data_IF_952304701084
#
_entry.id   IF_952304701084
#
_cell.length_a   1.000
_cell.length_b   1.000
_cell.length_c   1.000
_cell.angle_alpha   90.00
_cell.angle_beta   90.00
_cell.angle_gamma   90.00
#
_symmetry.space_group_name_H-M   'P 1'
#
loop_
_entity.id
_entity.type
_entity.pdbx_description
1 polymer ?
#
# COMPACT_ATOMS: atom_id res chain seq x y z
N UNK A 1 25.72 25.67 82.42
CA UNK A 1 25.15 24.53 82.48
C UNK A 1 24.33 24.00 81.28
N UNK A 2 25.02 22.84 80.86
CA UNK A 2 24.46 22.26 79.45
C UNK A 2 23.11 22.07 80.52
N UNK A 3 22.38 21.83 79.06
CA UNK A 3 21.22 20.10 79.17
C UNK A 3 20.43 19.91 77.66
N UNK A 4 21.62 19.28 77.11
CA UNK A 4 21.37 18.58 76.04
C UNK A 4 20.04 17.62 76.01
N UNK A 5 18.90 17.48 74.99
CA UNK A 5 18.25 16.40 75.15
C UNK A 5 17.76 16.30 73.45
N UNK A 6 17.97 14.81 73.11
CA UNK A 6 17.87 14.95 71.59
C UNK A 6 16.97 13.56 72.00
N UNK A 7 15.81 13.88 71.61
CA UNK A 7 14.94 13.16 71.33
C UNK A 7 14.99 12.64 69.65
N UNK A 8 15.05 10.72 69.88
CA UNK A 8 14.96 9.75 69.36
C UNK A 8 14.02 9.35 68.18
N UNK A 9 13.98 8.34 67.29
CA UNK A 9 13.05 7.57 67.22
C UNK A 9 11.21 7.52 67.07
N UNK A 10 10.56 6.95 66.48
CA UNK A 10 10.42 6.04 65.19
C UNK A 10 10.17 6.12 63.98
N UNK A 11 10.89 5.67 63.08
CA UNK A 11 10.12 5.12 61.77
C UNK A 11 9.63 3.85 61.88
N UNK A 12 8.34 3.75 61.37
CA UNK A 12 7.38 2.68 61.28
C UNK A 12 7.25 2.84 59.38
N UNK A 13 8.04 2.30 58.74
CA UNK A 13 7.80 2.35 57.27
C UNK A 13 7.58 0.40 57.47
N UNK A 14 6.14 0.38 57.14
CA UNK A 14 5.43 -0.49 56.74
C UNK A 14 5.36 -1.25 55.94
N UNK A 15 6.41 -1.35 54.81
CA UNK A 15 6.65 -2.16 53.48
C UNK A 15 5.90 -3.01 53.36
N UNK A 16 4.70 -2.70 52.66
CA UNK A 16 3.52 -3.70 52.07
C UNK A 16 4.17 -4.29 51.26
N UNK A 17 4.90 -5.71 51.01
CA UNK A 17 4.97 -6.15 49.56
C UNK A 17 3.85 -6.68 49.27
N UNK A 18 3.16 -5.71 48.37
CA UNK A 18 2.40 -6.33 47.45
C UNK A 18 3.03 -7.20 46.52
N UNK A 19 3.14 -8.30 46.33
CA UNK A 19 3.69 -9.55 45.41
C UNK A 19 2.73 -9.07 44.27
N UNK A 20 3.50 -8.85 43.16
CA UNK A 20 3.07 -8.24 42.01
C UNK A 20 2.12 -9.67 41.81
N UNK A 21 0.84 -9.59 40.88
CA UNK A 21 0.70 -10.47 40.36
C UNK A 21 0.93 -10.29 39.16
N UNK A 22 1.97 -11.57 38.63
CA UNK A 22 2.35 -11.63 37.28
C UNK A 22 0.97 -12.03 36.64
N UNK A 23 0.14 -10.90 35.56
CA UNK A 23 -0.55 -11.15 35.10
C UNK A 23 -0.36 -12.78 33.87
N UNK A 24 -0.42 -13.54 33.81
CA UNK A 24 -0.47 -14.33 32.79
C UNK A 24 0.05 -13.98 31.41
N UNK A 25 1.33 -13.82 30.97
CA UNK A 25 2.12 -12.89 29.72
C UNK A 25 1.39 -14.10 28.77
N UNK A 26 0.49 -14.21 28.51
CA UNK A 26 -0.18 -14.80 27.15
C UNK A 26 -0.57 -13.21 26.25
N UNK A 27 0.16 -12.57 26.27
CA UNK A 27 0.15 -11.06 25.29
C UNK A 27 1.01 -11.71 23.98
N UNK A 28 -0.01 -12.66 23.20
CA UNK A 28 0.50 -13.25 21.96
C UNK A 28 0.43 -11.72 20.85
N UNK A 29 1.20 -10.78 21.32
CA UNK A 29 0.98 -9.27 20.55
C UNK A 29 1.20 -9.33 19.15
N UNK A 30 -0.19 -10.34 18.51
CA UNK A 30 -0.35 -9.92 16.89
C UNK A 30 -1.24 -8.55 16.25
N UNK A 31 -0.78 -7.86 17.13
CA UNK A 31 -0.86 -6.45 16.43
C UNK A 31 -0.50 -6.08 15.44
N UNK A 32 -1.62 -6.08 13.95
CA UNK A 32 -1.09 -4.96 12.96
C UNK A 32 -1.23 -3.21 12.91
N UNK A 33 -0.28 -2.15 13.22
CA UNK A 33 -0.61 -1.05 13.33
C UNK A 33 -0.27 -0.31 12.23
N UNK A 34 -0.66 0.48 11.40
CA UNK A 34 -0.36 1.56 10.61
C UNK A 34 -0.62 2.94 11.00
N UNK A 35 0.58 3.85 11.30
CA UNK A 35 0.64 4.59 12.23
C UNK A 35 1.23 5.76 11.02
N UNK A 36 0.59 6.71 10.84
CA UNK A 36 0.80 8.29 10.34
C UNK A 36 0.93 9.25 10.94
N UNK A 37 2.03 10.24 10.75
CA UNK A 37 2.64 11.10 11.62
C UNK A 37 3.10 12.46 10.61
N UNK A 38 2.62 13.58 10.95
CA UNK A 38 3.61 14.79 10.75
C UNK A 38 3.49 15.82 12.08
N UNK A 39 5.11 15.32 12.56
CA UNK A 39 5.85 16.25 13.41
C UNK A 39 6.02 18.09 13.34
N UNK A 40 6.00 18.24 12.01
CA UNK A 40 5.64 19.70 11.91
C UNK A 40 4.38 20.63 12.60
N UNK A 41 3.33 19.36 12.59
CA UNK A 41 1.61 19.94 12.74
C UNK A 41 1.37 19.12 13.83
N UNK A 42 1.74 18.56 14.45
CA UNK A 42 1.27 17.50 15.77
C UNK A 42 0.53 16.71 15.30
N UNK A 43 0.26 16.21 14.59
CA UNK A 43 -0.97 15.00 14.30
C UNK A 43 -0.67 13.94 13.61
N UNK A 44 -1.03 13.07 14.28
CA UNK A 44 -0.99 11.61 13.92
C UNK A 44 -2.52 10.41 13.94
N UNK A 45 -1.93 9.46 13.42
CA UNK A 45 -3.03 9.03 13.20
C UNK A 45 -2.50 7.09 13.63
N UNK A 46 -3.35 6.18 14.36
CA UNK A 46 -2.81 4.98 14.53
C UNK A 46 -4.37 4.15 13.72
N UNK A 47 -3.92 3.37 12.83
CA UNK A 47 -5.44 2.42 12.60
C UNK A 47 -4.60 1.07 12.61
N UNK A 48 -5.50 0.30 13.74
CA UNK A 48 -5.41 -1.48 13.65
C UNK A 48 -5.64 -2.06 12.93
N UNK A 49 -5.20 -3.43 12.58
CA UNK A 49 -5.74 -4.13 11.01
C UNK A 49 -5.56 -5.55 12.02
N UNK A 50 -6.78 -6.72 11.30
CA UNK A 50 -6.31 -7.83 11.50
C UNK A 50 -5.47 -8.81 10.55
N UNK A 51 -4.60 -10.25 11.15
CA UNK A 51 -3.87 -10.50 10.29
C UNK A 51 -4.72 -11.65 9.38
N UNK A 52 -4.06 -11.82 8.23
CA UNK A 52 -4.40 -12.76 7.74
C UNK A 52 -5.68 -12.51 6.20
N UNK A 53 -6.01 -11.30 6.20
CA UNK A 53 -7.01 -10.96 5.61
C UNK A 53 -6.89 -9.73 5.08
N UNK A 54 -7.09 -9.66 3.87
CA UNK A 54 -7.28 -8.16 3.36
C UNK A 54 -7.97 -7.15 3.65
N UNK A 55 -7.67 -6.15 4.42
CA UNK A 55 -8.62 -4.74 4.61
C UNK A 55 -8.26 -3.97 4.31
N UNK A 56 -9.40 -2.59 4.33
CA UNK A 56 -9.41 -1.33 4.22
C UNK A 56 -9.66 -0.51 5.52
N UNK A 57 -9.15 0.83 5.92
CA UNK A 57 -9.87 1.46 6.66
C UNK A 57 -9.42 2.80 6.57
N UNK A 58 -9.81 3.90 6.68
CA UNK A 58 -9.90 5.47 7.10
C UNK A 58 -8.61 5.37 8.36
N UNK A 59 -7.49 6.31 8.18
CA UNK A 59 -6.98 6.38 9.35
C UNK A 59 -8.02 7.09 10.71
N UNK A 60 -7.28 6.87 11.54
CA UNK A 60 -8.48 7.32 12.91
C UNK A 60 -8.16 8.57 13.49
N UNK A 61 -8.70 9.12 13.94
CA UNK A 61 -8.85 10.74 14.63
C UNK A 61 -8.23 12.04 13.60
N UNK A 62 -7.74 11.68 12.23
CA UNK A 62 -7.19 12.68 11.21
C UNK A 62 -7.14 11.87 9.67
N UNK A 63 -7.16 12.94 8.71
CA UNK A 63 -6.76 12.97 8.04
C UNK A 63 -5.62 12.89 7.16
N UNK A 64 -4.91 14.01 7.96
CA UNK A 64 -3.49 14.25 7.73
C UNK A 64 -3.84 16.27 7.37
N UNK A 65 -2.85 16.46 6.66
CA UNK A 65 -1.83 16.04 5.93
C UNK A 65 -0.67 15.17 6.72
N UNK A 66 -0.33 14.07 6.17
CA UNK A 66 0.47 13.14 6.91
C UNK A 66 1.79 13.48 6.21
N UNK A 67 3.16 13.02 6.63
CA UNK A 67 4.04 12.88 5.56
C UNK A 67 4.89 11.71 6.01
N UNK A 68 4.62 11.13 6.81
CA UNK A 68 5.63 9.70 6.70
C UNK A 68 4.07 8.61 7.85
N UNK A 69 4.67 7.36 7.04
CA UNK A 69 3.71 6.08 7.46
C UNK A 69 4.59 5.35 8.06
N UNK A 70 4.30 4.28 8.90
CA UNK A 70 4.96 3.01 9.64
C UNK A 70 3.94 2.07 9.66
N UNK A 71 4.19 0.93 9.10
CA UNK A 71 3.63 -0.17 9.44
C UNK A 71 4.54 -0.99 10.33
N UNK A 72 3.92 -1.04 11.89
CA UNK A 72 4.58 -2.18 13.12
C UNK A 72 3.74 -3.06 13.22
N UNK A 73 4.35 -4.31 13.25
CA UNK A 73 3.73 -5.38 13.47
C UNK A 73 4.54 -6.15 14.81
N UNK A 74 3.53 -6.25 15.28
CA UNK A 74 3.73 -7.11 16.69
C UNK A 74 4.64 -8.46 17.00
N UNK A 75 5.45 -8.88 17.34
CA UNK A 75 5.95 -9.67 17.53
C UNK A 75 5.44 -11.37 17.24
N UNK A 76 4.33 -11.62 17.32
CA UNK A 76 3.29 -12.57 17.32
C UNK A 76 2.62 -13.02 16.00
N UNK A 77 2.73 -11.77 15.20
CA UNK A 77 2.54 -11.94 13.86
C UNK A 77 3.26 -12.57 13.07
N UNK A 78 2.46 -13.60 12.24
CA UNK A 78 3.11 -14.98 11.51
C UNK A 78 3.51 -14.10 10.14
N UNK A 79 2.78 -13.35 9.54
CA UNK A 79 2.95 -12.55 8.35
C UNK A 79 3.95 -11.44 8.37
N UNK A 80 5.22 -11.81 8.65
CA UNK A 80 6.27 -10.44 9.03
C UNK A 80 6.58 -9.94 7.66
N UNK A 81 6.29 -10.47 6.04
CA UNK A 81 6.21 -9.84 4.80
C UNK A 81 4.49 -9.21 4.59
N UNK A 82 3.97 -8.46 5.50
CA UNK A 82 2.77 -8.29 5.16
C UNK A 82 2.92 -6.45 4.72
N UNK A 83 2.49 -6.07 3.49
CA UNK A 83 2.60 -5.00 3.05
C UNK A 83 1.22 -3.91 3.26
N UNK A 84 1.22 -2.55 3.31
CA UNK A 84 0.09 -1.78 3.07
C UNK A 84 0.68 -0.89 1.99
N UNK A 85 -0.42 -0.14 2.05
CA UNK A 85 -1.09 0.98 0.79
C UNK A 85 -1.36 2.41 1.37
N UNK A 86 -1.14 2.90 0.96
CA UNK A 86 -2.28 4.22 1.65
C UNK A 86 -2.64 5.45 -0.20
N UNK A 87 -3.97 5.52 0.43
CA UNK A 87 -4.41 5.84 -0.45
C UNK A 87 -4.80 7.43 -0.24
N UNK A 88 -4.53 8.39 -1.26
CA UNK A 88 -4.88 10.07 -1.15
C UNK A 88 -6.77 10.36 -1.08
N UNK A 89 -6.80 11.57 -1.23
CA UNK A 89 -8.08 11.82 -1.57
C UNK A 89 -9.11 11.51 -2.41
N UNK A 90 -8.01 11.45 -4.23
CA UNK A 90 -8.52 10.90 -5.27
C UNK A 90 -8.71 9.50 -4.96
N UNK A 91 -8.37 8.87 -4.15
CA UNK A 91 -8.02 7.05 -4.40
C UNK A 91 -6.53 6.82 -5.38
N UNK A 92 -6.11 7.59 -5.19
CA UNK A 92 -4.51 7.32 -6.04
C UNK A 92 -3.59 6.40 -4.91
N UNK A 93 -2.91 5.95 -5.00
CA UNK A 93 -1.94 5.62 -4.04
C UNK A 93 -0.89 6.62 -4.29
N UNK A 94 -0.40 6.60 -2.72
CA UNK A 94 0.90 7.51 -2.41
C UNK A 94 2.07 7.20 -1.94
N UNK A 95 3.01 7.46 -2.93
CA UNK A 95 4.25 7.07 -3.37
C UNK A 95 5.18 7.19 -1.73
N UNK A 96 5.71 6.03 -1.48
CA UNK A 96 6.39 6.13 0.00
C UNK A 96 7.95 6.04 -0.53
N UNK A 97 8.77 6.50 0.30
CA UNK A 97 10.10 6.57 0.28
C UNK A 97 11.09 6.06 1.50
N UNK A 98 12.16 5.23 1.54
CA UNK A 98 12.74 4.54 2.95
C UNK A 98 14.10 4.18 2.31
N UNK A 99 15.00 4.99 3.02
CA UNK A 99 16.42 5.25 1.89
C UNK A 99 16.24 5.09 0.21
N UNK A 100 17.11 3.78 -0.01
CA UNK A 100 16.83 4.14 -1.68
C UNK A 100 15.32 3.38 -1.87
N UNK A 101 14.75 2.58 -1.23
CA UNK A 101 13.34 2.23 -1.87
C UNK A 101 12.06 3.19 -1.90
N UNK A 102 11.55 2.91 -2.94
CA UNK A 102 10.73 4.05 -3.56
C UNK A 102 9.25 3.13 -4.13
N UNK A 103 8.75 3.06 -3.46
CA UNK A 103 7.25 2.20 -3.81
C UNK A 103 5.70 2.72 -3.51
N UNK A 104 5.05 1.57 -3.76
CA UNK A 104 3.42 2.54 -3.34
C UNK A 104 2.47 1.79 -2.75
N UNK A 105 3.49 0.65 -2.11
CA UNK A 105 3.22 -0.54 -0.64
C UNK A 105 4.54 0.03 0.52
N UNK A 106 4.26 -0.30 1.28
CA UNK A 106 5.17 -0.25 2.49
C UNK A 106 4.82 -1.52 3.38
N UNK A 107 6.41 -2.25 4.17
CA UNK A 107 5.93 -3.17 4.98
C UNK A 107 6.75 -2.60 6.07
N UNK A 108 6.62 -3.38 7.40
CA UNK A 108 7.92 -2.50 8.60
C UNK A 108 8.67 -3.04 8.12
N UNK A 109 9.39 -4.82 8.08
CA UNK A 109 11.03 -4.69 7.96
C UNK A 109 12.07 -4.37 8.75
N UNK A 110 11.63 -3.69 10.06
CA UNK A 110 12.13 -3.31 11.29
C UNK A 110 12.73 -2.11 10.68
N UNK A 111 12.58 -1.22 10.18
CA UNK A 111 13.16 -0.15 9.73
C UNK A 111 12.54 1.14 9.67
N UNK A 112 11.25 1.33 10.30
CA UNK A 112 11.26 2.48 10.90
C UNK A 112 10.15 2.51 9.92
N UNK A 113 9.64 4.31 10.25
CA UNK A 113 8.94 4.95 9.22
C UNK A 113 9.87 5.04 7.41
N UNK A 114 8.74 5.56 6.80
CA UNK A 114 8.65 5.55 5.30
C UNK A 114 7.88 7.08 4.97
N UNK A 115 8.73 7.83 4.55
CA UNK A 115 8.68 9.39 4.08
C UNK A 115 7.70 9.26 2.44
N UNK A 116 6.61 10.21 2.54
CA UNK A 116 6.36 10.54 1.70
C UNK A 116 6.83 10.97 0.31
N UNK A 117 6.73 10.63 -1.09
CA UNK A 117 7.60 11.21 -1.85
C UNK A 117 7.04 12.77 -1.95
N UNK A 118 6.08 13.05 -2.42
CA UNK A 118 5.72 14.25 -2.33
C UNK A 118 5.03 15.11 -1.36
N UNK A 119 6.00 15.17 -0.61
CA UNK A 119 5.33 15.44 1.03
C UNK A 119 4.22 15.29 1.94
N UNK A 120 3.94 16.46 2.26
CA UNK A 120 2.72 16.35 2.91
C UNK A 120 1.43 16.01 2.39
N UNK A 121 0.88 14.65 2.48
CA UNK A 121 -0.37 14.26 1.84
C UNK A 121 -1.77 13.89 2.85
N UNK A 122 -2.91 14.29 2.43
CA UNK A 122 -4.27 13.92 3.16
C UNK A 122 -4.33 12.31 2.91
N UNK A 123 -4.51 11.67 3.41
CA UNK A 123 -4.91 9.82 3.71
C UNK A 123 -6.09 9.60 3.97
N UNK A 124 -6.86 9.05 2.61
CA UNK A 124 -8.03 8.78 3.07
C UNK A 124 -8.47 7.31 3.29
N UNK A 125 -7.60 6.27 2.41
CA UNK A 125 -7.39 4.77 2.86
C UNK A 125 -6.30 4.34 3.02
N UNK A 126 -6.26 3.24 4.26
CA UNK A 126 -5.41 2.52 4.65
C UNK A 126 -5.38 0.90 3.87
N UNK A 127 -4.96 0.19 3.11
CA UNK A 127 -5.28 -1.36 2.67
C UNK A 127 -3.87 -1.96 3.47
N UNK A 128 -4.38 -2.84 3.69
CA UNK A 128 -3.37 -3.83 3.82
C UNK A 128 -3.65 -5.29 3.54
N UNK A 129 -2.75 -6.18 2.92
CA UNK A 129 -3.11 -7.21 1.88
C UNK A 129 -2.18 -8.12 2.21
N UNK A 130 -2.35 -9.21 2.48
CA UNK A 130 -0.95 -10.25 2.23
C UNK A 130 -0.41 -10.71 1.10
N UNK A 131 -1.40 -10.07 -0.18
CA UNK A 131 -1.19 -10.82 -1.45
C UNK A 131 -0.36 -9.61 -2.36
N UNK A 132 -0.09 -8.26 -1.37
CA UNK A 132 0.69 -7.24 -1.38
C UNK A 132 2.03 -7.81 -2.02
N UNK A 133 2.49 -7.36 -2.75
CA UNK A 133 4.14 -7.71 -3.08
C UNK A 133 5.27 -6.22 -3.38
N UNK A 134 5.94 -5.86 -3.33
CA UNK A 134 6.85 -4.44 -3.66
C UNK A 134 6.57 -4.40 -4.92
N UNK A 135 5.92 -2.76 -4.53
CA UNK A 135 5.76 -2.52 -5.62
C UNK A 135 6.90 -1.37 -6.54
N UNK A 136 7.67 -1.43 -7.29
CA UNK A 136 8.30 -0.25 -8.20
C UNK A 136 7.53 1.04 -8.37
N UNK A 137 7.49 1.46 -7.37
CA UNK A 137 6.60 3.37 -7.41
C UNK A 137 7.18 3.46 -9.16
N UNK A 138 6.75 3.23 -10.21
CA UNK A 138 7.38 4.29 -11.30
C UNK A 138 7.64 5.75 -11.31
N UNK A 139 8.72 6.16 -11.42
CA UNK A 139 9.11 7.41 -11.36
C UNK A 139 9.42 8.05 -12.41
N UNK A 140 7.59 8.58 -12.84
CA UNK A 140 7.61 9.52 -14.03
C UNK A 140 7.97 10.53 -13.09
N UNK A 141 9.27 11.28 -13.26
CA UNK A 141 9.54 12.59 -13.27
C UNK A 141 11.37 12.45 -14.34
N UNK A 142 11.17 12.96 -15.55
CA UNK A 142 12.32 13.75 -16.40
C UNK A 142 13.09 14.11 -15.50
N UNK A 143 14.36 13.64 -14.83
CA UNK A 143 15.72 14.30 -14.16
C UNK A 143 17.01 14.18 -15.29
N UNK A 144 17.22 14.29 -16.03
CA UNK A 144 18.80 14.16 -16.49
C UNK A 144 19.42 15.14 -15.49
N UNK A 145 20.30 14.33 -14.56
CA UNK A 145 21.28 14.78 -14.32
C UNK A 145 22.64 13.80 -13.57
N UNK A 146 23.44 13.71 -13.98
CA UNK A 146 24.76 12.51 -14.11
C UNK A 146 25.35 12.39 -12.68
N UNK A 147 25.51 10.96 -11.63
CA UNK A 147 27.07 11.29 -11.60
C UNK A 147 27.58 9.58 -11.17
N UNK A 148 28.49 9.30 -11.55
CA UNK A 148 28.56 7.29 -11.23
C UNK A 148 28.95 7.00 -9.87
N UNK A 149 28.12 6.44 -9.23
CA UNK A 149 29.34 5.03 -9.39
C UNK A 149 28.57 4.06 -9.14
N UNK A 150 28.88 2.50 -10.27
CA UNK A 150 28.08 1.45 -10.12
C UNK A 150 26.95 0.99 -9.47
N UNK A 151 25.95 1.35 -10.24
CA UNK A 151 24.30 0.60 -10.36
C UNK A 151 24.83 -0.71 -11.58
N UNK A 152 23.89 -1.47 -11.36
CA UNK A 152 23.06 -1.86 -12.77
C UNK A 152 21.83 -1.40 -12.67
N UNK A 153 21.81 -0.60 -14.13
CA UNK A 153 20.49 -0.36 -14.59
C UNK A 153 19.39 -0.63 -14.02
N UNK A 154 18.47 -0.57 -13.03
CA UNK A 154 17.53 -1.58 -12.42
C UNK A 154 16.21 -0.72 -13.78
N UNK A 155 16.35 -2.11 -14.73
CA UNK A 155 15.16 -0.91 -15.81
C UNK A 155 13.98 -1.45 -15.16
N UNK A 156 13.00 -0.55 -15.51
CA UNK A 156 11.55 0.18 -15.05
C UNK A 156 10.96 -1.04 -16.14
N UNK A 157 10.89 -1.96 -16.03
CA UNK A 157 10.58 -3.28 -16.83
C UNK A 157 8.64 -3.41 -15.88
N UNK A 158 8.50 -3.09 -14.84
CA UNK A 158 7.21 -3.28 -14.57
C UNK A 158 5.73 -2.90 -15.11
N UNK A 159 5.03 -4.20 -14.94
CA UNK A 159 3.68 -3.94 -15.45
C UNK A 159 2.64 -4.16 -14.34
N UNK A 160 1.65 -3.13 -13.92
CA UNK A 160 0.93 -3.64 -13.30
C UNK A 160 -0.65 -3.46 -13.70
N UNK A 161 -1.39 -3.64 -13.52
CA UNK A 161 -2.56 -3.67 -13.23
C UNK A 161 -3.61 -3.64 -12.00
N UNK A 162 -3.95 -2.19 -11.97
CA UNK A 162 -4.68 -2.12 -10.66
C UNK A 162 -6.36 -2.30 -10.90
N UNK A 163 -6.83 -2.64 -10.38
CA UNK A 163 -8.38 -3.23 -9.80
C UNK A 163 -8.70 -1.83 -8.63
N UNK A 164 -9.91 -1.10 -8.72
CA UNK A 164 -10.90 -0.19 -7.69
C UNK A 164 -12.27 -0.62 -7.59
N UNK A 165 -12.32 -0.24 -6.85
CA UNK A 165 -14.26 -0.06 -5.95
C UNK A 165 -14.38 1.42 -5.87
N UNK A 166 -12.98 2.27 -6.00
CA UNK A 166 -13.45 3.40 -4.93
C UNK A 166 -13.12 3.49 -3.29
N UNK A 167 -13.13 2.19 -2.95
CA UNK A 167 -12.35 2.54 -1.83
C UNK A 167 -10.96 1.20 -1.49
N UNK A 168 -10.82 0.28 -2.23
CA UNK A 168 -10.28 -0.84 -2.27
C UNK A 168 -9.89 -1.23 -3.75
N UNK A 169 -8.13 -0.82 -3.63
CA UNK A 169 -7.36 -1.49 -4.91
C UNK A 169 -6.56 -2.88 -4.75
N UNK A 170 -7.23 -3.34 -6.17
CA UNK A 170 -6.56 -4.79 -6.12
C UNK A 170 -5.37 -4.28 -7.11
N UNK A 171 -4.15 -5.19 -6.68
CA UNK A 171 -3.09 -4.78 -7.98
C UNK A 171 -2.26 -6.10 -8.32
N UNK A 172 -2.23 -6.48 -9.60
CA UNK A 172 -1.97 -7.70 -10.20
C UNK A 172 -0.66 -7.40 -10.78
N UNK A 173 0.54 -8.14 -10.68
CA UNK A 173 2.00 -7.73 -11.75
C UNK A 173 1.78 -8.48 -12.45
N UNK A 174 2.84 -8.48 -13.55
CA UNK A 174 3.20 -9.40 -14.91
C UNK A 174 4.45 -8.90 -14.71
N UNK A 175 4.91 -10.52 -14.99
CA UNK A 175 6.50 -10.82 -14.78
C UNK A 175 7.30 -10.67 -16.13
N UNK A 176 6.44 -10.35 -17.37
CA UNK A 176 7.45 -10.77 -18.74
C UNK A 176 7.63 -9.35 -19.20
N UNK A 177 7.20 -8.45 -18.90
CA UNK A 177 7.49 -7.26 -19.57
C UNK A 177 6.71 -6.95 -20.90
N UNK A 178 6.34 -7.09 -20.94
CA UNK A 178 4.51 -6.59 -22.01
C UNK A 178 5.39 -7.73 -23.35
N UNK A 179 6.44 -8.44 -23.51
CA UNK A 179 7.08 -9.35 -24.41
C UNK A 179 5.65 -10.31 -25.13
N UNK A 180 4.84 -11.12 -24.19
CA UNK A 180 4.72 -11.95 -24.33
C UNK A 180 2.99 -11.80 -23.49
N UNK A 181 2.31 -12.68 -24.44
CA UNK A 181 0.48 -12.70 -23.61
C UNK A 181 1.06 -13.25 -22.44
N UNK A 182 0.54 -12.96 -21.27
CA UNK A 182 0.66 -13.15 -20.11
C UNK A 182 -1.02 -13.15 -19.55
N UNK A 183 -1.29 -14.26 -18.82
CA UNK A 183 -2.90 -14.28 -17.81
C UNK A 183 -2.76 -14.09 -16.48
N UNK A 184 -3.16 -13.55 -15.62
CA UNK A 184 -3.49 -13.47 -14.51
C UNK A 184 -4.53 -13.56 -13.70
N UNK A 185 -4.95 -13.94 -12.17
CA UNK A 185 -6.34 -13.71 -11.47
C UNK A 185 -6.06 -12.77 -10.79
N UNK A 186 -6.79 -12.06 -10.69
CA UNK A 186 -7.04 -10.78 -10.02
C UNK A 186 -6.24 -11.33 -8.06
N UNK A 187 -5.53 -9.92 -7.72
CA UNK A 187 -5.09 -10.43 -6.73
C UNK A 187 -5.58 -10.04 -5.46
N UNK A 188 -6.32 -10.73 -4.20
CA UNK A 188 -7.12 -9.79 -3.29
C UNK A 188 -8.43 -10.30 -2.90
N UNK A 189 -9.22 -9.70 -4.13
CA UNK A 189 -10.22 -9.81 -4.57
C UNK A 189 -10.78 -10.07 -5.88
N UNK A 190 -11.89 -10.85 -6.18
CA UNK A 190 -12.86 -10.66 -7.69
C UNK A 190 -13.75 -9.08 -8.05
N UNK A 191 -13.54 -8.35 -6.92
CA UNK A 191 -14.33 -7.53 -7.10
C UNK A 191 -15.77 -7.64 -6.48
N UNK A 192 -17.07 -6.87 -6.33
CA UNK A 192 -17.31 -5.73 -7.96
C UNK A 192 -16.32 -4.35 -8.11
N UNK A 193 -15.61 -3.86 -8.93
CA UNK A 193 -15.06 -3.22 -9.24
C UNK A 193 -15.39 -1.70 -9.74
N UNK A 194 -15.07 -0.38 -9.87
CA UNK A 194 -15.62 0.30 -10.78
C UNK A 194 -14.45 0.66 -11.76
N UNK A 195 -13.00 0.65 -11.58
CA UNK A 195 -12.27 1.07 -12.60
C UNK A 195 -10.90 0.04 -12.33
N UNK A 196 -10.12 0.31 -13.34
CA UNK A 196 -9.23 -0.45 -13.74
C UNK A 196 -7.73 0.72 -14.49
N UNK A 197 -6.59 0.39 -14.15
CA UNK A 197 -5.57 1.49 -14.77
C UNK A 197 -4.44 0.27 -14.97
N UNK A 198 -3.95 0.68 -16.52
CA UNK A 198 -2.44 -0.21 -16.49
C UNK A 198 -1.62 0.78 -16.34
N UNK A 199 -0.41 0.47 -15.50
CA UNK A 199 1.09 1.34 -15.42
C UNK A 199 2.20 0.08 -16.17
N UNK A 200 2.45 0.76 -16.89
CA UNK A 200 3.86 0.31 -17.74
C UNK A 200 5.29 1.30 -17.44
N UNK A 201 6.26 0.65 -17.02
CA UNK A 201 7.38 1.08 -16.66
C UNK A 201 8.28 1.36 -18.23
N UNK A 202 9.01 2.60 -17.73
CA UNK A 202 9.78 3.08 -18.63
C UNK A 202 10.48 2.31 -20.03
N UNK A 203 10.65 1.16 -19.45
CA UNK A 203 11.94 0.03 -20.21
C UNK A 203 11.28 -0.66 -20.63
N UNK A 204 10.10 -0.68 -20.27
CA UNK A 204 9.17 -1.64 -21.49
C UNK A 204 9.10 -1.36 -22.60
N UNK A 205 9.45 -2.40 -23.66
CA UNK A 205 9.52 -1.89 -24.79
C UNK A 205 8.41 -1.93 -26.22
N UNK A 206 7.13 -2.60 -25.43
CA UNK A 206 6.18 -2.62 -25.71
C UNK A 206 4.96 -1.14 -24.75
N UNK A 207 5.45 0.11 -25.26
CA UNK A 207 4.74 0.94 -24.46
C UNK A 207 3.46 1.52 -24.31
N UNK A 208 2.82 0.98 -25.96
CA UNK A 208 1.56 0.69 -26.16
C UNK A 208 1.20 -0.40 -25.87
N UNK A 209 1.54 -1.22 -24.71
CA UNK A 209 0.60 -2.41 -24.44
C UNK A 209 -0.71 -2.40 -23.83
N UNK A 210 -1.17 -3.03 -24.07
CA UNK A 210 -2.72 -3.55 -24.03
C UNK A 210 -3.32 -4.55 -22.95
N UNK A 211 -4.14 -4.46 -22.18
CA UNK A 211 -4.52 -5.18 -21.38
C UNK A 211 -6.16 -5.59 -21.53
N UNK A 212 -6.47 -6.78 -21.20
CA UNK A 212 -8.33 -7.33 -20.98
C UNK A 212 -8.64 -7.58 -19.81
N UNK A 213 -9.87 -7.47 -19.56
CA UNK A 213 -10.34 -7.81 -18.14
C UNK A 213 -11.68 -9.10 -18.66
N UNK A 214 -11.52 -10.33 -17.54
CA UNK A 214 -12.96 -11.05 -18.34
C UNK A 214 -13.32 -11.52 -16.91
N UNK A 215 -14.39 -11.48 -17.17
CA UNK A 215 -15.75 -11.35 -16.19
C UNK A 215 -15.88 -12.99 -15.65
N UNK A 216 -16.67 -13.24 -14.91
CA UNK A 216 -16.26 -14.58 -14.41
C UNK A 216 -17.10 -15.96 -15.22
N UNK A 217 -17.33 -15.49 -16.59
CA UNK A 217 -18.26 -16.05 -17.83
C UNK A 217 -16.97 -15.84 -18.86
N UNK A 218 -15.88 -15.86 -18.87
CA UNK A 218 -15.01 -15.55 -19.53
C UNK A 218 -15.18 -14.68 -20.51
N UNK A 219 -16.31 -13.87 -20.17
CA UNK A 219 -16.61 -11.98 -21.41
C UNK A 219 -15.44 -10.98 -21.14
N UNK A 220 -15.31 -10.56 -22.35
CA UNK A 220 -14.46 -8.97 -22.17
C UNK A 220 -15.63 -8.37 -21.07
N UNK A 221 -14.79 -7.67 -20.16
CA UNK A 221 -15.74 -6.34 -19.56
C UNK A 221 -15.04 -4.85 -20.21
N UNK A 222 -16.54 -4.30 -20.67
CA UNK A 222 -15.99 -2.85 -21.61
C UNK A 222 -15.65 -2.11 -20.62
N UNK A 223 -14.59 -1.72 -20.96
CA UNK A 223 -13.76 -0.10 -20.05
C UNK A 223 -14.34 1.16 -21.12
N UNK A 224 -14.45 2.27 -20.21
CA UNK A 224 -14.41 3.45 -20.79
C UNK A 224 -13.65 4.61 -20.40
N UNK A 225 -12.72 5.17 -21.19
CA UNK A 225 -11.75 6.43 -21.20
C UNK A 225 -12.10 7.99 -21.34
N UNK A 226 -13.05 8.65 -20.92
CA UNK A 226 -13.42 9.80 -21.75
C UNK A 226 -14.43 9.39 -22.42
N UNK A 227 -14.33 10.00 -23.66
CA UNK A 227 -14.88 9.11 -24.97
C UNK A 227 -14.00 7.69 -25.60
N UNK A 228 -13.52 7.46 -25.27
CA UNK A 228 -12.82 5.90 -25.62
C UNK A 228 -13.77 5.06 -24.65
N UNK A 229 -14.27 3.93 -26.07
CA UNK A 229 -15.05 2.55 -25.23
C UNK A 229 -14.19 1.41 -25.92
N UNK A 230 -13.84 0.36 -25.03
CA UNK A 230 -12.86 -0.83 -25.60
C UNK A 230 -13.58 -1.19 -24.57
N UNK A 231 -12.91 -2.90 -24.96
CA UNK A 231 -12.67 -4.14 -24.40
C UNK A 231 -11.14 -4.43 -23.91
N UNK A 232 -10.61 -3.41 -24.55
CA UNK A 232 -8.78 -3.27 -24.39
C UNK A 232 -8.61 -2.36 -23.59
N UNK A 233 -7.81 -1.81 -22.70
CA UNK A 233 -7.08 -0.85 -21.93
C UNK A 233 -5.75 -0.83 -22.23
N UNK A 234 -4.57 0.62 -22.03
CA UNK A 234 -3.60 0.58 -22.17
C UNK A 234 -3.33 1.60 -21.16
N UNK A 235 -1.97 2.54 -20.61
CA UNK A 235 -1.90 3.70 -19.48
C UNK A 235 -2.18 4.24 -20.47
N UNK A 236 -1.01 4.86 -21.41
CA UNK A 236 -1.24 6.16 -22.36
C UNK A 236 -1.29 7.22 -21.71
N UNK A 237 -0.91 7.25 -20.23
CA UNK A 237 -0.55 8.31 -19.42
C UNK A 237 -2.15 9.58 -19.23
N UNK A 238 -3.04 7.79 -19.23
CA UNK A 238 -5.09 9.06 -19.24
C UNK A 238 -5.19 8.83 -17.52
N UNK A 239 -4.39 8.08 -16.84
CA UNK A 239 -5.63 7.31 -15.84
C UNK A 239 -6.35 6.20 -15.81
N UNK A 240 -7.22 6.39 -14.94
CA UNK A 240 -7.94 4.95 -14.80
C UNK A 240 -8.93 5.02 -15.69
N UNK A 241 -8.98 3.51 -16.38
CA UNK A 241 -10.21 3.21 -17.20
C UNK A 241 -11.35 3.02 -16.19
N UNK A 242 -12.89 3.37 -16.29
CA UNK A 242 -14.00 3.11 -15.85
C UNK A 242 -14.77 2.18 -16.34
N UNK A 243 -15.38 1.17 -15.47
CA UNK A 243 -16.20 -0.48 -15.97
C UNK A 243 -17.45 0.42 -16.89
N UNK A 244 -17.70 0.01 -17.63
CA UNK A 244 -19.37 0.75 -17.69
C UNK A 244 -20.26 0.62 -17.68
N UNK A 245 -20.06 -0.99 -16.70
CA UNK A 245 -21.22 -1.85 -15.71
C UNK A 245 -20.38 -2.17 -14.75
N UNK A 246 -20.39 -1.14 -13.48
CA UNK A 246 -19.41 -1.55 -12.33
C UNK A 246 -20.18 -2.85 -11.93
N UNK A 247 -21.12 -2.60 -11.49
CA UNK A 247 -22.20 -3.62 -10.42
C UNK A 247 -21.97 -5.11 -11.23
N UNK A 248 -21.56 -5.33 -12.21
CA UNK A 248 -21.28 -6.91 -13.09
C UNK A 248 -19.81 -7.38 -13.27
N UNK A 249 -19.31 -6.24 -12.57
CA UNK A 249 -17.31 -6.77 -13.13
C UNK A 249 -16.60 -7.32 -11.64
N UNK A 250 -17.17 -8.13 -11.59
CA UNK A 250 -16.18 -9.47 -11.36
C UNK A 250 -15.69 -9.72 -11.80
N UNK A 251 -14.17 -9.86 -11.85
CA UNK A 251 -12.98 -10.15 -12.46
C UNK A 251 -12.04 -10.74 -12.32
N UNK A 252 -12.28 -12.43 -13.48
CA UNK A 252 -11.87 -13.75 -13.03
C UNK A 252 -10.60 -13.62 -13.65
N UNK A 253 -10.10 -12.87 -14.45
CA UNK A 253 -8.93 -13.01 -15.40
C UNK A 253 -8.35 -11.59 -16.05
N UNK A 254 -7.32 -10.92 -16.02
CA UNK A 254 -6.30 -9.95 -16.86
C UNK A 254 -5.48 -10.67 -17.59
N UNK A 255 -5.63 -10.17 -19.14
CA UNK A 255 -4.94 -10.81 -20.19
C UNK A 255 -4.03 -9.64 -20.85
N UNK A 256 -2.93 -9.27 -20.51
CA UNK A 256 -2.06 -8.92 -21.09
C UNK A 256 -1.34 -9.14 -22.63
N UNK A 257 -1.21 -8.77 -23.56
CA UNK A 257 -1.26 -9.57 -24.59
C UNK A 257 -0.21 -8.10 -25.90
N UNK A 258 0.88 -8.37 -26.31
CA UNK A 258 1.32 -6.99 -27.27
C UNK A 258 0.45 -7.25 -28.69
N UNK A 259 -0.04 -8.32 -28.86
CA UNK A 259 -1.28 -8.54 -30.23
C UNK A 259 -2.51 -8.01 -29.92
N UNK A 260 -2.64 -7.21 -28.66
CA UNK A 260 -4.06 -6.23 -28.67
C UNK A 260 -3.95 -5.13 -29.23
N UNK A 261 -4.85 -4.72 -30.15
CA UNK A 261 -5.08 -3.64 -31.05
C UNK A 261 -6.12 -2.82 -30.41
N UNK A 262 -6.27 -1.27 -30.29
CA UNK A 262 -7.32 -0.80 -29.80
C UNK A 262 -8.92 -1.38 -30.65
N UNK A 263 -9.79 -1.87 -30.09
CA UNK A 263 -10.89 -1.66 -30.71
C UNK A 263 -11.34 -1.30 -31.80
N UNK A 264 -11.31 -1.83 -33.18
CA UNK A 264 -11.94 -0.69 -34.47
C UNK A 264 -12.95 0.28 -33.84
N UNK A 265 -13.41 1.58 -33.86
CA UNK A 265 -14.36 2.27 -33.81
C UNK A 265 -15.56 1.88 -34.98
#
# INVERSE_FOLDING_TARGET
MQYSTIFLSALAATGALAVPTRRPNNNFDSSITVILQNQNLEIGSQTQFAEGQRQAKSPVGSSGPFTTVELSLGPDVKQKDLRCQVLDKSNKPIVVVRGQNVDITFADGDKGEWTFKNGATEVNTIICDPAFKQGIASTSNNSQDGTAAGQTEDQDTDIRVTLTDGNLAAQTAFDEAGLKREIQEPVGSSGPFNSVELSVGADVQKQDLRCQILDNNGQPIIVKRGQNIDTTFADGNGGPWTFLKPAFSEVSKIICDPAFVKASA
#
